data_IF_673115907427
#
_entry.id   IF_673115907427
#
_cell.length_a   1.000
_cell.length_b   1.000
_cell.length_c   1.000
_cell.angle_alpha   90.00
_cell.angle_beta   90.00
_cell.angle_gamma   90.00
#
_symmetry.space_group_name_H-M   'P 1'
#
loop_
_entity.id
_entity.type
_entity.pdbx_description
1 polymer ?
#
# COMPACT_ATOMS: atom_id res chain seq x y z
N UNK A 1 -13.24 10.99 3.30
CA UNK A 1 -12.02 10.38 4.27
C UNK A 1 -11.60 11.39 5.10
N UNK A 2 -11.35 11.34 6.41
CA UNK A 2 -10.27 12.26 7.14
C UNK A 2 -9.09 11.86 6.78
N UNK A 3 -8.24 13.02 6.75
CA UNK A 3 -7.14 13.05 6.25
C UNK A 3 -5.83 11.84 7.21
N UNK A 4 -5.32 11.02 6.84
CA UNK A 4 -4.11 10.21 7.33
C UNK A 4 -2.80 10.94 7.60
N UNK A 5 -2.11 10.27 8.26
CA UNK A 5 -0.70 10.67 8.58
C UNK A 5 0.31 10.76 7.09
N UNK A 6 -0.24 9.40 6.29
CA UNK A 6 0.45 9.49 4.97
C UNK A 6 -0.13 10.81 4.15
N UNK A 7 -0.98 11.14 4.34
CA UNK A 7 -1.26 12.49 3.15
C UNK A 7 -0.26 13.93 3.39
N UNK A 8 0.18 13.54 4.57
CA UNK A 8 1.05 14.96 5.09
C UNK A 8 2.51 14.55 4.98
N UNK A 9 2.91 13.60 5.13
CA UNK A 9 4.23 13.15 5.15
C UNK A 9 5.07 11.75 4.32
N UNK A 10 5.56 12.34 3.28
CA UNK A 10 6.17 11.89 2.13
C UNK A 10 6.86 10.52 3.13
N UNK A 11 7.56 10.66 3.77
CA UNK A 11 8.62 9.62 4.77
C UNK A 11 7.70 8.30 4.64
N UNK A 12 6.41 8.61 5.62
CA UNK A 12 5.28 7.62 5.48
C UNK A 12 4.46 7.47 4.99
N UNK A 13 4.82 7.93 3.62
CA UNK A 13 3.67 7.96 2.42
C UNK A 13 5.25 6.77 1.59
N UNK A 14 6.54 6.95 1.76
CA UNK A 14 7.18 5.58 0.95
C UNK A 14 7.15 4.52 1.90
N UNK A 15 6.89 4.44 2.95
CA UNK A 15 6.88 2.93 4.20
C UNK A 15 5.74 2.41 3.79
N UNK A 16 4.37 3.03 3.20
CA UNK A 16 3.61 3.20 2.79
C UNK A 16 3.35 1.97 1.77
N UNK A 17 4.10 2.62 0.73
CA UNK A 17 4.39 1.96 -0.43
C UNK A 17 5.37 0.88 -0.94
N UNK A 18 6.68 0.92 0.49
CA UNK A 18 7.21 -0.38 0.33
C UNK A 18 6.23 -1.16 1.04
N UNK A 19 5.37 -1.12 1.97
CA UNK A 19 4.95 -2.01 2.89
C UNK A 19 3.87 -2.64 1.78
N UNK A 20 2.89 -2.01 0.88
CA UNK A 20 2.28 -2.73 -0.27
C UNK A 20 2.83 -3.35 -0.88
N UNK A 21 4.24 -2.92 -1.30
CA UNK A 21 4.76 -3.55 -2.32
C UNK A 21 5.74 -5.02 -2.19
N UNK A 22 5.34 -5.33 -0.67
CA UNK A 22 6.60 -6.00 0.29
C UNK A 22 7.96 -5.92 0.16
N UNK A 23 8.23 -4.98 0.07
CA UNK A 23 9.78 -4.40 -0.14
C UNK A 23 10.42 -4.20 1.44
N UNK A 24 9.87 -3.87 2.35
CA UNK A 24 10.32 -3.31 3.88
C UNK A 24 10.99 -5.19 3.91
N UNK A 25 12.07 -4.72 4.96
CA UNK A 25 12.54 -5.53 5.50
C UNK A 25 12.05 -6.14 6.47
N UNK A 26 12.51 -7.23 7.28
CA UNK A 26 11.61 -7.87 8.55
C UNK A 26 11.37 -6.68 9.68
N UNK A 27 12.38 -6.22 10.09
CA UNK A 27 12.46 -5.09 10.97
C UNK A 27 11.83 -3.63 11.03
N UNK A 28 12.03 -3.47 9.63
CA UNK A 28 10.92 -2.44 9.27
C UNK A 28 9.61 -2.68 9.20
N UNK A 29 8.72 -3.94 7.91
CA UNK A 29 7.77 -4.08 8.43
C UNK A 29 7.51 -4.38 9.75
N UNK A 30 8.23 -4.99 10.74
CA UNK A 30 7.64 -4.78 12.63
C UNK A 30 7.36 -3.69 12.70
N UNK A 31 8.22 -2.55 12.82
CA UNK A 31 8.39 -0.93 13.52
C UNK A 31 7.39 -0.46 12.46
N UNK A 32 6.55 -0.73 11.38
CA UNK A 32 5.62 -0.07 10.63
C UNK A 32 4.24 -0.73 11.48
N UNK A 33 4.17 -2.35 11.50
CA UNK A 33 3.24 -2.46 12.32
C UNK A 33 2.58 -2.06 13.28
N UNK A 34 3.68 -2.00 14.23
CA UNK A 34 3.67 -1.43 15.67
C UNK A 34 2.80 -0.34 15.40
N UNK A 35 3.69 0.76 14.56
CA UNK A 35 2.87 2.06 14.54
C UNK A 35 1.07 1.90 14.15
N UNK A 36 0.91 1.19 12.80
CA UNK A 36 -0.38 0.85 12.61
C UNK A 36 -1.37 0.00 13.66
N UNK A 37 -0.55 -0.49 14.67
CA UNK A 37 -1.21 -1.12 15.80
C UNK A 37 -1.76 0.29 16.46
N UNK A 38 -0.71 0.99 16.61
CA UNK A 38 -1.28 2.32 17.80
C UNK A 38 -2.18 3.45 17.14
N UNK A 39 -1.94 3.55 15.96
CA UNK A 39 -2.87 4.30 14.32
C UNK A 39 -4.08 3.33 14.17
N UNK A 40 -5.42 3.33 14.44
CA UNK A 40 -6.07 2.61 13.65
C UNK A 40 -6.90 3.47 12.47
N UNK A 41 -7.13 4.60 12.22
CA UNK A 41 -7.07 5.11 11.05
C UNK A 41 -6.73 4.81 9.62
N UNK A 42 -4.91 4.83 10.27
CA UNK A 42 -4.35 4.43 9.65
C UNK A 42 -3.78 3.25 9.05
N UNK A 43 -4.32 2.18 9.98
CA UNK A 43 -4.58 0.86 9.92
C UNK A 43 -5.63 0.58 8.75
N UNK A 44 -7.09 0.94 8.90
CA UNK A 44 -7.68 1.30 7.96
C UNK A 44 -7.62 1.31 7.03
N UNK A 45 -6.93 2.38 6.72
CA UNK A 45 -6.73 3.15 5.13
C UNK A 45 -5.68 2.34 4.82
N UNK A 46 -4.48 1.40 5.46
CA UNK A 46 -3.86 0.37 4.64
C UNK A 46 -4.82 -0.77 4.38
N UNK A 47 -5.35 -1.46 4.95
CA UNK A 47 -6.46 -2.26 4.62
C UNK A 47 -7.07 -2.14 3.35
N UNK A 48 -7.45 -0.95 3.61
CA UNK A 48 -8.05 -0.40 2.14
C UNK A 48 -7.49 -0.31 0.93
N UNK A 49 -6.47 0.46 1.40
CA UNK A 49 -5.14 0.23 0.05
C UNK A 49 -4.58 -0.98 -0.35
N UNK A 50 -4.62 -2.12 0.25
CA UNK A 50 -4.09 -3.22 0.08
C UNK A 50 -5.29 -4.13 -0.92
N UNK A 51 -6.72 -3.36 -0.50
CA UNK A 51 -7.88 -4.05 -1.39
C UNK A 51 -7.73 -3.27 -2.60
N UNK A 52 -7.74 -2.52 -2.85
CA UNK A 52 -7.38 -1.41 -4.01
C UNK A 52 -6.78 -1.55 -4.91
N UNK A 53 -5.20 -2.30 -4.22
CA UNK A 53 -3.94 -2.99 -4.76
C UNK A 53 -4.49 -3.86 -5.31
N UNK A 54 -4.62 -4.96 -4.65
CA UNK A 54 -5.42 -6.81 -5.22
C UNK A 54 -6.77 -6.11 -6.35
N UNK A 55 -7.44 -5.72 -5.90
CA UNK A 55 -8.64 -5.38 -7.39
C UNK A 55 -7.91 -4.74 -8.12
N UNK A 56 -6.74 -3.94 -8.64
CA UNK A 56 -5.91 -2.98 -9.87
C UNK A 56 -4.96 -4.54 -10.35
N UNK A 57 -4.71 -5.03 -9.10
CA UNK A 57 -3.81 -6.01 -10.38
C UNK A 57 -4.83 -7.49 -11.05
N UNK A 58 -5.88 -7.94 -10.17
CA UNK A 58 -6.97 -8.39 -10.75
C UNK A 58 -7.61 -8.17 -12.16
N UNK A 59 -7.39 -6.64 -11.84
CA UNK A 59 -8.02 -6.24 -13.43
C UNK A 59 -6.83 -6.09 -14.25
N UNK A 60 -5.95 -5.79 -14.05
CA UNK A 60 -4.52 -6.04 -15.24
C UNK A 60 -4.25 -7.37 -15.75
N UNK A 61 -4.31 -8.23 -14.61
CA UNK A 61 -4.74 -9.42 -15.33
C UNK A 61 -5.77 -10.45 -16.22
N UNK A 62 -6.74 -9.17 -16.03
CA UNK A 62 -8.14 -9.29 -17.41
C UNK A 62 -7.67 -8.68 -18.44
N UNK A 63 -7.00 -7.38 -18.43
CA UNK A 63 -6.37 -6.70 -19.92
C UNK A 63 -5.69 -7.06 -20.42
N UNK A 64 -5.94 -8.18 -21.15
CA UNK A 64 -4.94 -8.76 -22.29
C UNK A 64 -4.51 -7.66 -23.00
N UNK A 65 -3.27 -6.36 -22.97
CA UNK A 65 -2.77 -5.40 -23.57
C UNK A 65 -2.51 -6.62 -25.21
N UNK A 66 -2.83 -5.91 -25.94
CA UNK A 66 -2.15 -6.99 -27.35
C UNK A 66 -0.52 -6.65 -27.45
N UNK A 67 -0.10 -7.68 -27.37
CA UNK A 67 1.18 -7.39 -27.81
C UNK A 67 1.41 -6.43 -28.88
N UNK A 68 1.21 -5.36 -29.22
CA UNK A 68 1.70 -4.83 -30.73
C UNK A 68 3.26 -4.97 -30.73
N UNK A 69 3.69 -6.56 -31.25
CA UNK A 69 5.27 -6.10 -31.62
C UNK A 69 5.36 -5.85 -32.90
N UNK A 70 6.31 -4.26 -32.51
CA UNK A 70 6.24 -3.77 -33.86
C UNK A 70 7.45 -4.67 -34.27
#
# INVERSE_FOLDING_TARGET
>A
MEPTAFDSDDILTDFLTDYLDGNLSAPERKSFEAYLAQNKKEKIFVRKAMKGKKALARLAKHIDVPSVTA
#
